data_IF_480244546327
#
_entry.id   IF_480244546327
#
_cell.length_a   1.000
_cell.length_b   1.000
_cell.length_c   1.000
_cell.angle_alpha   90.00
_cell.angle_beta   90.00
_cell.angle_gamma   90.00
#
_symmetry.space_group_name_H-M   'P 1'
#
loop_
_entity.id
_entity.type
_entity.pdbx_description
1 polymer ?
#
# COMPACT_ATOMS: atom_id res chain seq x y z
N UNK A 1 9.41 -16.98 -32.98
CA UNK A 1 10.37 -16.19 -31.93
C UNK A 1 9.28 -15.52 -30.54
N UNK A 2 9.96 -15.74 -29.33
CA UNK A 2 9.58 -15.65 -28.41
C UNK A 2 8.89 -13.79 -28.31
N UNK A 3 8.08 -13.06 -28.39
CA UNK A 3 7.73 -12.35 -27.90
C UNK A 3 8.22 -11.21 -27.16
N UNK A 4 9.02 -10.01 -26.86
CA UNK A 4 9.53 -9.45 -26.23
C UNK A 4 7.78 -9.14 -25.42
N UNK A 5 7.80 -9.43 -23.82
CA UNK A 5 6.96 -8.98 -23.03
C UNK A 5 7.53 -7.86 -22.10
N UNK A 6 7.44 -6.59 -23.14
CA UNK A 6 7.06 -5.31 -22.13
C UNK A 6 5.94 -4.86 -21.35
N UNK A 7 6.40 -3.97 -20.60
CA UNK A 7 5.05 -3.32 -19.48
C UNK A 7 3.64 -2.84 -20.59
N UNK A 8 4.09 -2.04 -21.19
CA UNK A 8 3.26 -0.88 -22.82
C UNK A 8 2.64 -2.55 -23.41
N UNK A 9 3.11 -3.53 -23.70
CA UNK A 9 2.47 -4.33 -24.17
C UNK A 9 1.29 -5.23 -23.15
N UNK A 10 2.09 -4.83 -22.30
CA UNK A 10 1.08 -5.55 -21.15
C UNK A 10 -0.16 -4.66 -20.75
N UNK A 11 -0.05 -3.57 -20.69
CA UNK A 11 -1.06 -2.70 -20.17
C UNK A 11 -2.18 -2.37 -21.58
N UNK A 12 -1.36 -2.53 -22.72
CA UNK A 12 -2.57 -2.62 -24.09
C UNK A 12 -3.25 -3.41 -24.25
N UNK A 13 -2.49 -4.83 -24.22
CA UNK A 13 -3.28 -6.01 -23.62
C UNK A 13 -4.38 -6.37 -22.83
N UNK A 14 -4.11 -5.73 -21.89
CA UNK A 14 -4.82 -5.54 -20.43
C UNK A 14 -6.42 -4.46 -20.83
N UNK A 15 -6.14 -3.12 -21.59
CA UNK A 15 -7.24 -2.09 -21.85
C UNK A 15 -8.10 -2.84 -23.18
N UNK A 16 -7.02 -3.51 -24.34
CA UNK A 16 -7.87 -4.18 -25.53
C UNK A 16 -8.68 -4.77 -24.99
N UNK A 17 -8.22 -6.04 -24.15
CA UNK A 17 -9.21 -7.20 -23.75
C UNK A 17 -10.32 -7.13 -22.47
N UNK A 18 -10.00 -5.79 -22.40
CA UNK A 18 -11.12 -5.58 -21.26
C UNK A 18 -10.93 -5.88 -19.76
N UNK A 19 -9.58 -6.57 -19.53
CA UNK A 19 -9.36 -6.69 -18.08
C UNK A 19 -8.93 -5.00 -17.25
N UNK A 20 -8.48 -4.27 -17.78
CA UNK A 20 -7.98 -2.78 -17.00
C UNK A 20 -8.42 -1.59 -17.60
N UNK A 21 -8.83 -0.74 -17.34
CA UNK A 21 -9.17 0.95 -18.01
C UNK A 21 -8.30 1.66 -16.62
N UNK A 22 -7.82 2.71 -17.36
CA UNK A 22 -7.76 4.01 -16.40
C UNK A 22 -8.90 4.21 -15.82
N UNK A 23 -8.83 4.73 -14.45
CA UNK A 23 -9.94 5.15 -13.80
C UNK A 23 -10.52 6.74 -14.57
N UNK A 24 -11.33 6.67 -14.61
CA UNK A 24 -12.18 8.03 -15.59
C UNK A 24 -11.63 8.67 -16.75
N UNK A 25 -11.18 7.85 -17.47
CA UNK A 25 -10.52 7.75 -19.12
C UNK A 25 -11.60 8.44 -19.54
N UNK A 26 -13.01 8.94 -19.53
CA UNK A 26 -13.07 10.17 -20.70
C UNK A 26 -13.51 11.53 -20.27
N UNK A 27 -12.49 11.47 -18.91
CA UNK A 27 -12.15 13.01 -18.19
C UNK A 27 -10.77 13.18 -18.34
N UNK A 28 -9.79 12.49 -18.89
CA UNK A 28 -8.79 12.19 -18.95
C UNK A 28 -7.80 11.76 -17.85
N UNK A 29 -8.51 11.06 -17.42
CA UNK A 29 -7.84 9.58 -16.67
C UNK A 29 -7.99 10.12 -14.79
N UNK A 30 -7.61 9.34 -13.99
CA UNK A 30 -7.50 9.93 -12.74
C UNK A 30 -6.01 9.34 -12.48
N UNK A 31 -4.64 9.63 -12.29
CA UNK A 31 -3.59 9.42 -12.09
C UNK A 31 -3.59 8.51 -10.89
N UNK A 32 -3.07 6.97 -10.91
CA UNK A 32 -2.78 6.08 -9.77
C UNK A 32 -4.33 5.72 -9.87
N UNK A 33 -5.11 5.46 -10.62
CA UNK A 33 -6.56 4.82 -10.49
C UNK A 33 -6.73 3.94 -11.36
N UNK A 34 -7.46 2.95 -11.42
CA UNK A 34 -7.77 1.69 -12.58
C UNK A 34 -9.06 1.25 -12.16
N UNK A 35 -9.82 1.04 -13.34
CA UNK A 35 -10.98 0.13 -13.11
C UNK A 35 -11.29 -1.08 -13.47
N UNK A 36 -11.98 -1.89 -12.97
CA UNK A 36 -11.21 -3.22 -13.79
C UNK A 36 -12.46 -3.95 -15.14
N UNK A 37 -12.30 -4.18 -16.20
CA UNK A 37 -13.22 -4.50 -17.02
C UNK A 37 -13.76 -5.86 -17.09
N UNK A 38 -14.60 -5.75 -17.66
CA UNK A 38 -15.54 -7.47 -17.50
C UNK A 38 -14.27 -8.82 -17.84
N UNK A 39 -13.27 -9.23 -18.19
CA UNK A 39 -12.95 -9.98 -17.95
C UNK A 39 -11.96 -9.74 -16.63
N UNK A 40 -11.39 -8.66 -16.38
CA UNK A 40 -10.86 -8.31 -15.36
C UNK A 40 -11.33 -8.50 -14.12
N UNK A 41 -13.29 -8.22 -13.99
CA UNK A 41 -13.37 -8.82 -12.63
C UNK A 41 -13.50 -9.83 -12.47
N UNK A 42 -13.77 -10.82 -13.29
CA UNK A 42 -13.97 -12.23 -13.54
C UNK A 42 -12.51 -12.57 -12.45
N UNK A 43 -11.28 -12.33 -13.50
CA UNK A 43 -10.29 -12.95 -13.21
C UNK A 43 -9.86 -12.59 -11.32
N UNK A 44 -9.99 -11.28 -11.34
CA UNK A 44 -9.75 -10.49 -9.98
C UNK A 44 -10.82 -11.28 -8.73
N UNK A 45 -12.07 -11.32 -9.20
CA UNK A 45 -13.01 -12.67 -8.46
C UNK A 45 -12.23 -14.10 -8.25
N UNK A 46 -12.01 -14.37 -9.11
CA UNK A 46 -11.57 -15.98 -8.86
C UNK A 46 -10.29 -15.92 -7.95
N UNK A 47 -9.31 -15.36 -8.14
CA UNK A 47 -8.06 -14.69 -7.33
C UNK A 47 -8.27 -14.64 -5.59
N UNK A 48 -9.65 -13.91 -5.28
CA UNK A 48 -9.63 -13.68 -4.29
C UNK A 48 -10.59 -14.97 -3.75
N UNK A 49 -11.17 -15.46 -4.52
CA UNK A 49 -11.77 -16.79 -3.86
C UNK A 49 -11.20 -18.13 -3.81
N UNK A 50 -9.45 -17.81 -4.69
CA UNK A 50 -8.94 -19.12 -4.67
C UNK A 50 -8.58 -19.03 -3.15
N UNK A 51 -7.79 -17.60 -2.68
CA UNK A 51 -7.27 -17.14 -1.94
C UNK A 51 -8.24 -17.45 -0.65
N UNK A 52 -9.22 -16.96 -0.48
CA UNK A 52 -10.08 -17.10 0.68
C UNK A 52 -10.54 -18.47 0.69
N UNK A 53 -10.70 -19.32 -0.25
CA UNK A 53 -10.98 -20.85 0.01
C UNK A 53 -9.37 -21.46 0.63
N UNK A 54 -8.03 -21.37 0.27
CA UNK A 54 -7.34 -21.95 1.26
C UNK A 54 -6.85 -21.19 2.13
N UNK A 55 -6.57 -20.06 2.12
CA UNK A 55 -6.49 -19.32 3.86
C UNK A 55 -7.58 -19.22 4.70
N UNK A 56 -8.90 -19.16 4.23
CA UNK A 56 -9.91 -19.39 5.17
C UNK A 56 -10.69 -20.49 5.48
N UNK A 57 -11.65 -21.38 4.35
CA UNK A 57 -12.11 -22.22 4.44
C UNK A 57 -11.30 -23.93 4.23
N UNK A 58 -10.45 -24.05 3.72
CA UNK A 58 -9.28 -25.16 4.09
C UNK A 58 -8.43 -24.80 5.27
N UNK A 59 -8.73 -23.98 5.79
CA UNK A 59 -7.43 -23.90 7.40
C UNK A 59 -8.26 -24.04 8.52
N UNK A 60 -7.77 -25.38 8.98
CA UNK A 60 -8.33 -25.70 10.16
C UNK A 60 -8.02 -24.34 11.71
N UNK A 61 -7.43 -23.47 11.24
CA UNK A 61 -7.11 -22.39 11.95
C UNK A 61 -7.74 -21.07 12.25
N UNK A 62 -8.13 -20.73 10.70
CA UNK A 62 -8.60 -19.40 10.23
C UNK A 62 -9.96 -18.91 10.42
N UNK A 63 -10.10 -18.19 10.22
CA UNK A 63 -11.59 -17.53 10.29
C UNK A 63 -11.39 -15.95 9.50
N UNK A 64 -12.77 -15.79 8.89
CA UNK A 64 -13.01 -14.19 8.12
C UNK A 64 -13.95 -13.53 8.87
N UNK A 65 -13.59 -12.13 8.86
CA UNK A 65 -14.38 -10.98 9.49
C UNK A 65 -14.35 -10.12 7.84
N UNK A 66 -15.13 -9.19 8.10
CA UNK A 66 -15.24 -8.05 7.17
C UNK A 66 -15.65 -6.74 7.75
N UNK A 67 -14.94 -5.99 7.64
CA UNK A 67 -14.68 -4.59 8.77
C UNK A 67 -15.00 -3.20 8.02
N UNK A 68 -15.39 -2.60 8.69
CA UNK A 68 -15.61 -1.04 7.92
C UNK A 68 -14.72 -0.43 7.90
N UNK A 69 -14.59 0.38 6.60
CA UNK A 69 -13.87 1.14 6.02
C UNK A 69 -13.31 2.43 6.84
N UNK A 70 -14.04 3.12 7.33
CA UNK A 70 -14.30 3.95 8.53
C UNK A 70 -14.28 3.41 9.40
N UNK A 71 -13.52 3.85 10.22
CA UNK A 71 -12.85 3.18 11.62
C UNK A 71 -13.07 4.64 12.32
N UNK A 72 -13.27 4.39 13.70
CA UNK A 72 -12.70 5.26 15.03
C UNK A 72 -11.32 6.37 14.74
N UNK A 73 -11.11 7.71 15.03
CA UNK A 73 -10.11 8.21 14.01
C UNK A 73 -8.78 7.63 15.16
N UNK A 74 -9.47 7.52 16.78
CA UNK A 74 -8.50 6.61 17.34
C UNK A 74 -7.81 5.65 17.45
N UNK A 75 -8.13 4.44 16.48
CA UNK A 75 -7.29 3.78 15.99
C UNK A 75 -6.57 3.68 15.14
N UNK A 76 -6.11 5.38 14.70
CA UNK A 76 -5.12 5.44 13.13
C UNK A 76 -4.05 6.11 14.45
N UNK A 77 -4.78 6.99 15.06
CA UNK A 77 -3.29 7.78 16.75
C UNK A 77 -2.87 5.98 17.63
N UNK A 78 -3.38 5.69 17.45
CA UNK A 78 -3.28 4.11 18.67
C UNK A 78 -2.34 3.04 17.90
N UNK A 79 -2.45 2.93 16.54
CA UNK A 79 -1.78 2.28 15.76
C UNK A 79 -0.52 3.16 14.94
N UNK A 80 -0.48 4.61 15.26
CA UNK A 80 0.85 5.06 14.68
C UNK A 80 0.64 6.06 13.70
N UNK A 81 0.10 5.51 13.01
CA UNK A 81 -0.67 6.25 11.34
C UNK A 81 -0.62 7.50 11.71
N UNK A 82 -1.62 8.12 12.40
CA UNK A 82 -1.81 9.75 12.05
C UNK A 82 -0.20 10.21 12.34
N UNK A 83 0.40 9.82 13.13
CA UNK A 83 2.27 10.49 13.47
C UNK A 83 3.29 9.84 12.71
N UNK A 84 3.47 8.69 12.34
CA UNK A 84 4.30 8.17 11.75
C UNK A 84 4.30 7.61 10.23
N UNK A 85 2.71 7.06 10.06
CA UNK A 85 2.75 6.88 8.09
C UNK A 85 2.66 7.89 7.41
N UNK A 86 4.06 8.56 6.71
CA UNK A 86 3.93 9.51 6.34
C UNK A 86 5.31 9.38 5.09
N UNK A 87 5.48 9.68 4.28
CA UNK A 87 6.49 9.86 3.06
C UNK A 87 6.95 11.08 3.35
N UNK A 88 8.53 10.69 3.08
CA UNK A 88 9.49 12.46 3.19
C UNK A 88 9.36 13.06 1.81
N UNK A 89 8.75 14.20 1.80
CA UNK A 89 8.59 15.05 0.20
C UNK A 89 9.49 16.26 0.25
N UNK A 90 9.93 16.80 -0.85
CA UNK A 90 10.48 17.80 -1.00
C UNK A 90 10.23 17.98 -2.64
N UNK A 91 10.19 20.04 -2.77
CA UNK A 91 9.47 20.26 -3.76
C UNK A 91 11.25 20.80 -5.05
N UNK A 92 10.83 20.60 -6.02
CA UNK A 92 12.07 21.11 -6.95
C UNK A 92 11.48 23.26 -6.82
N UNK A 93 12.43 24.21 -6.26
CA UNK A 93 12.28 25.69 -6.57
C UNK A 93 12.02 25.77 -8.14
N UNK A 94 12.68 25.36 -8.69
CA UNK A 94 12.70 25.93 -10.02
C UNK A 94 11.19 25.41 -11.00
N UNK A 95 11.04 23.59 -10.99
CA UNK A 95 10.33 23.85 -11.70
C UNK A 95 9.28 23.32 -11.26
N UNK A 96 8.71 23.50 -9.75
CA UNK A 96 7.74 23.06 -8.79
C UNK A 96 7.22 21.50 -9.16
N UNK A 97 7.66 20.60 -9.25
CA UNK A 97 7.95 19.29 -9.43
C UNK A 97 8.11 18.66 -7.93
N UNK A 98 7.07 17.65 -7.75
CA UNK A 98 7.46 17.31 -6.13
C UNK A 98 7.67 15.48 -6.29
N UNK A 99 8.96 15.61 -5.96
CA UNK A 99 9.46 14.03 -5.45
C UNK A 99 9.67 13.69 -3.29
N UNK A 100 9.31 12.27 -3.81
CA UNK A 100 9.94 11.67 -2.36
C UNK A 100 10.96 11.71 -2.63
N UNK A 101 12.12 12.01 -1.35
CA UNK A 101 13.23 12.05 -1.01
C UNK A 101 14.16 10.76 -1.09
N UNK A 102 13.31 9.84 -0.30
CA UNK A 102 14.10 8.88 -0.52
C UNK A 102 13.99 8.05 -2.15
N UNK A 103 13.14 7.74 -2.71
CA UNK A 103 13.22 7.59 -4.42
C UNK A 103 14.08 8.49 -5.33
N UNK A 104 13.86 9.71 -5.03
CA UNK A 104 15.02 10.74 -5.52
C UNK A 104 16.46 10.59 -4.94
N UNK A 105 16.97 10.08 -4.07
CA UNK A 105 17.73 9.54 -3.47
C UNK A 105 18.34 8.00 -4.68
N UNK A 106 17.51 7.18 -3.63
CA UNK A 106 17.39 5.54 -4.70
C UNK A 106 17.62 5.47 -6.08
N UNK A 107 17.19 6.33 -6.61
CA UNK A 107 17.22 6.22 -8.40
C UNK A 107 18.14 7.49 -8.71
N UNK A 108 18.89 8.01 -8.19
CA UNK A 108 20.02 9.24 -8.60
C UNK A 108 21.66 7.35 -7.77
N UNK A 109 21.19 6.87 -7.17
CA UNK A 109 22.23 6.07 -6.94
C UNK A 109 22.19 4.84 -7.96
N UNK A 110 21.11 4.47 -8.04
CA UNK A 110 20.78 3.67 -9.10
C UNK A 110 21.54 3.62 -10.30
N UNK A 111 21.15 5.39 -11.42
CA UNK A 111 21.82 5.63 -11.68
C UNK A 111 23.55 6.03 -12.25
N UNK A 112 23.73 5.63 -10.72
CA UNK A 112 25.44 6.04 -10.53
C UNK A 112 26.32 4.66 -9.91
N UNK A 113 25.20 3.42 -10.51
CA UNK A 113 25.81 2.21 -10.14
C UNK A 113 25.76 1.35 -9.02
N UNK A 114 25.47 2.15 -7.86
CA UNK A 114 25.57 1.75 -6.70
C UNK A 114 25.19 0.44 -6.33
N UNK A 115 25.91 -0.59 -5.55
CA UNK A 115 25.40 -2.27 -5.79
C UNK A 115 24.13 -2.12 -4.72
N UNK A 116 24.03 -1.48 -3.74
CA UNK A 116 22.74 -1.36 -2.30
C UNK A 116 22.16 0.12 -2.79
N UNK A 117 21.42 0.19 -3.82
CA UNK A 117 20.63 1.76 -3.89
C UNK A 117 19.13 1.81 -2.61
N UNK A 118 19.65 1.93 -1.85
CA UNK A 118 18.44 2.16 -0.91
C UNK A 118 18.44 3.28 0.62
N UNK A 119 17.96 4.09 0.50
CA UNK A 119 17.65 4.94 1.28
C UNK A 119 16.50 5.04 2.19
N UNK A 120 16.14 3.22 2.96
CA UNK A 120 15.51 3.43 3.23
C UNK A 120 15.89 3.41 4.87
N UNK A 121 14.68 4.05 5.37
CA UNK A 121 15.13 4.29 7.17
C UNK A 121 15.69 5.36 7.88
N UNK A 122 16.27 5.89 6.27
CA UNK A 122 16.74 7.07 6.38
C UNK A 122 16.40 8.66 7.41
N UNK A 123 16.95 8.89 7.92
CA UNK A 123 16.49 10.09 8.92
C UNK A 123 16.66 11.51 7.70
N UNK A 124 15.63 12.34 7.87
CA UNK A 124 15.76 13.66 7.05
C UNK A 124 16.60 14.29 6.68
N UNK A 125 17.45 14.41 8.04
CA UNK A 125 18.64 15.32 8.10
C UNK A 125 19.52 14.69 6.86
N UNK A 126 19.95 13.44 6.92
CA UNK A 126 20.64 12.35 6.31
C UNK A 126 20.70 12.33 4.65
N UNK A 127 19.08 12.33 4.43
CA UNK A 127 18.70 12.59 3.32
C UNK A 127 18.81 13.74 2.88
N UNK A 128 18.83 14.85 2.92
CA UNK A 128 19.04 16.57 3.11
C UNK A 128 20.57 16.46 2.78
N UNK A 129 21.53 16.06 3.61
CA UNK A 129 22.71 15.68 3.51
C UNK A 129 22.99 14.98 2.61
N UNK A 130 22.70 14.13 2.18
CA UNK A 130 23.11 13.39 1.19
C UNK A 130 23.02 13.97 -0.64
N UNK A 131 21.71 14.30 -0.44
CA UNK A 131 21.34 15.07 -1.51
C UNK A 131 21.94 16.56 -1.80
N UNK A 132 22.76 17.06 -0.62
CA UNK A 132 23.82 18.48 -1.39
C UNK A 132 24.77 18.12 -1.30
N UNK A 133 25.16 16.64 -0.80
CA UNK A 133 26.79 16.39 -0.74
C UNK A 133 27.20 16.04 -2.21
N UNK A 134 26.22 14.98 -2.53
CA UNK A 134 26.14 14.71 -3.79
C UNK A 134 25.56 15.21 -4.68
N UNK A 135 25.48 16.32 -4.90
CA UNK A 135 24.77 17.52 -5.76
C UNK A 135 23.62 16.94 -6.51
N UNK A 136 22.76 16.34 -5.80
CA UNK A 136 21.64 15.04 -6.69
C UNK A 136 20.79 16.13 -7.51
N UNK A 137 20.75 16.24 -9.06
CA UNK A 137 20.11 17.15 -9.59
C UNK A 137 18.19 16.40 -9.78
N UNK A 138 17.38 17.46 -10.18
CA UNK A 138 16.15 17.68 -10.58
C UNK A 138 16.18 16.43 -11.50
N UNK A 139 15.43 15.18 -11.65
CA UNK A 139 15.05 14.66 -12.73
C UNK A 139 14.36 15.30 -14.10
N UNK A 140 13.55 16.38 -13.98
CA UNK A 140 12.83 17.14 -14.66
C UNK A 140 13.50 18.33 -15.20
N UNK A 141 14.55 18.51 -14.53
CA UNK A 141 14.72 19.98 -15.42
C UNK A 141 15.86 20.11 -14.58
N UNK A 142 16.68 19.24 -13.89
CA UNK A 142 18.17 19.40 -13.70
C UNK A 142 18.59 20.38 -12.94
N UNK A 143 18.06 21.00 -12.28
CA UNK A 143 18.04 22.17 -10.83
C UNK A 143 18.17 21.12 -10.19
N UNK A 144 19.34 22.15 -8.74
CA UNK A 144 19.56 21.39 -7.47
C UNK A 144 19.29 21.63 -6.26
N UNK A 145 18.41 22.98 -6.88
CA UNK A 145 17.44 23.86 -5.84
C UNK A 145 16.00 22.56 -4.83
N UNK A 146 16.06 22.19 -4.33
CA UNK A 146 15.16 21.65 -3.83
C UNK A 146 14.29 22.56 -2.16
N UNK A 147 13.12 22.36 -1.94
CA UNK A 147 12.94 23.07 -0.71
C UNK A 147 13.67 21.72 1.00
N UNK A 148 13.16 21.54 1.81
CA UNK A 148 13.08 21.21 2.91
C UNK A 148 12.49 20.14 2.85
N UNK A 149 12.74 19.05 3.71
CA UNK A 149 11.77 17.34 3.47
C UNK A 149 10.93 17.72 4.59
N UNK A 150 9.35 17.46 3.74
CA UNK A 150 8.26 17.73 4.75
C UNK A 150 7.60 16.32 4.59
N UNK A 151 7.16 16.08 6.01
CA UNK A 151 6.25 14.59 6.39
C UNK A 151 4.95 14.82 5.56
N UNK A 152 4.29 13.74 4.90
CA UNK A 152 3.04 13.92 3.96
C UNK A 152 2.56 12.67 4.58
N UNK A 153 1.52 12.96 5.00
CA UNK A 153 0.14 11.80 5.45
C UNK A 153 -0.32 11.20 4.51
N UNK A 154 0.00 9.95 4.41
CA UNK A 154 -0.32 8.81 3.15
C UNK A 154 -1.70 8.99 3.75
N UNK A 155 -2.95 9.09 4.92
CA UNK A 155 -4.20 8.42 4.81
C UNK A 155 -4.89 9.47 3.76
N UNK A 156 -6.16 8.95 3.04
CA UNK A 156 -6.84 10.26 2.68
C UNK A 156 -8.03 10.16 4.01
N UNK A 157 -7.86 11.66 4.17
CA UNK A 157 -8.88 12.22 5.26
C UNK A 157 -10.15 12.69 4.82
N UNK A 158 -11.36 12.70 5.19
CA UNK A 158 -12.53 13.52 4.93
C UNK A 158 -12.95 13.70 6.11
N UNK A 159 -14.42 13.67 6.18
CA UNK A 159 -15.08 14.45 7.64
C UNK A 159 -16.28 13.71 7.53
N UNK A 160 -16.76 13.33 9.14
CA UNK A 160 -17.86 12.33 9.04
C UNK A 160 -18.80 13.75 9.41
N UNK A 161 -20.16 13.98 8.86
CA UNK A 161 -21.31 15.11 9.26
C UNK A 161 -20.94 16.30 8.50
N UNK A 162 -21.75 17.33 8.75
CA UNK A 162 -22.38 17.89 7.94
C UNK A 162 -21.21 19.47 7.85
N UNK A 163 -20.36 19.60 9.13
CA UNK A 163 -19.09 20.58 9.22
C UNK A 163 -17.47 19.79 9.00
N UNK A 164 -17.05 20.55 8.17
CA UNK A 164 -15.65 20.43 8.03
C UNK A 164 -14.92 20.74 9.16
N UNK A 165 -15.10 20.29 10.45
CA UNK A 165 -14.41 20.50 11.85
C UNK A 165 -13.11 19.33 12.16
N UNK A 166 -12.59 20.12 13.24
CA UNK A 166 -11.09 18.90 13.69
C UNK A 166 -11.37 17.81 14.69
N UNK A 167 -13.22 17.19 15.09
CA UNK A 167 -13.94 16.83 15.81
C UNK A 167 -14.91 15.28 14.66
N UNK A 168 -14.73 16.38 13.39
CA UNK A 168 -15.27 15.31 12.77
C UNK A 168 -14.62 14.17 11.62
N UNK A 169 -12.99 14.87 11.38
CA UNK A 169 -12.18 14.11 10.52
C UNK A 169 -12.17 12.63 11.27
N UNK A 170 -12.55 11.89 9.44
CA UNK A 170 -11.87 10.27 9.74
C UNK A 170 -10.91 10.17 8.54
N UNK A 171 -10.71 8.74 8.28
CA UNK A 171 -9.74 8.33 7.51
C UNK A 171 -10.23 7.22 6.93
N UNK A 172 -9.84 7.65 5.38
CA UNK A 172 -10.16 5.68 4.93
C UNK A 172 -8.86 5.03 5.13
N UNK A 173 -9.47 3.61 5.63
CA UNK A 173 -8.10 2.92 5.93
C UNK A 173 -6.87 2.58 4.83
N UNK A 174 -5.55 2.63 5.63
CA UNK A 174 -4.52 2.68 4.75
C UNK A 174 -4.08 1.01 4.74
N UNK A 175 -4.63 0.16 5.77
CA UNK A 175 -4.47 -1.19 5.44
C UNK A 175 -6.15 -1.52 5.89
N UNK A 176 -6.27 -3.46 5.94
CA UNK A 176 -7.09 -4.00 6.81
C UNK A 176 -6.93 -5.00 8.24
N UNK A 177 -6.04 -4.67 8.50
CA UNK A 177 -4.87 -5.38 9.81
C UNK A 177 -5.77 -4.53 11.03
N UNK A 178 -6.12 -3.36 11.12
CA UNK A 178 -6.51 -2.69 12.05
C UNK A 178 -8.19 -2.83 12.37
N UNK A 179 -8.69 -3.28 11.66
CA UNK A 179 -9.80 -3.75 11.40
C UNK A 179 -10.09 -5.42 12.75
N UNK A 180 -8.91 -6.09 12.11
CA UNK A 180 -8.75 -7.46 12.62
C UNK A 180 -8.51 -7.31 14.02
N UNK A 181 -7.74 -6.47 14.58
CA UNK A 181 -6.92 -5.74 15.96
C UNK A 181 -8.19 -5.42 17.07
N UNK A 182 -9.13 -4.75 16.33
CA UNK A 182 -10.49 -4.11 17.54
C UNK A 182 -10.79 -4.84 17.63
N UNK A 183 -11.38 -5.91 16.48
CA UNK A 183 -12.54 -7.07 16.56
C UNK A 183 -11.94 -8.67 17.34
N UNK A 184 -10.87 -8.45 17.59
CA UNK A 184 -10.18 -10.04 18.08
C UNK A 184 -10.38 -10.40 19.43
N UNK A 185 -11.20 -9.83 20.47
CA UNK A 185 -12.13 -10.57 21.36
C UNK A 185 -13.42 -10.27 21.19
N UNK A 186 -14.03 -9.71 20.18
CA UNK A 186 -15.60 -10.15 19.97
C UNK A 186 -15.32 -11.55 19.46
N UNK A 187 -14.51 -11.75 17.94
CA UNK A 187 -13.81 -12.59 17.10
C UNK A 187 -13.60 -13.91 17.91
N UNK A 188 -12.51 -14.04 19.28
CA UNK A 188 -12.40 -15.12 20.30
C UNK A 188 -13.99 -15.75 20.99
N UNK A 189 -14.36 -14.58 21.19
CA UNK A 189 -15.89 -14.70 22.12
C UNK A 189 -16.49 -15.68 21.36
N UNK A 190 -17.15 -15.21 20.17
CA UNK A 190 -18.23 -15.86 19.08
C UNK A 190 -17.73 -17.26 18.99
N UNK A 191 -16.34 -17.34 18.36
CA UNK A 191 -15.65 -19.02 17.41
C UNK A 191 -15.32 -19.96 18.62
N UNK A 192 -14.43 -19.33 19.92
CA UNK A 192 -14.02 -20.48 20.88
C UNK A 192 -12.75 -20.53 20.77
N UNK A 193 -12.05 -20.28 19.49
CA UNK A 193 -10.59 -19.83 19.10
C UNK A 193 -10.30 -20.42 20.09
N UNK A 194 -9.06 -21.15 20.15
CA UNK A 194 -7.92 -21.12 21.38
C UNK A 194 -5.87 -21.13 20.33
N UNK A 195 -5.26 -19.89 20.72
CA UNK A 195 -4.29 -19.74 19.95
C UNK A 195 -3.19 -21.05 19.74
N UNK A 196 -2.83 -21.30 18.86
CA UNK A 196 -2.42 -20.03 17.45
C UNK A 196 -4.00 -20.23 16.64
N UNK A 197 -4.23 -19.01 16.34
CA UNK A 197 -5.32 -19.27 14.67
C UNK A 197 -5.21 -17.64 14.56
N UNK A 198 -5.95 -17.73 13.82
CA UNK A 198 -5.70 -16.80 12.56
C UNK A 198 -6.80 -15.58 12.18
N UNK A 199 -7.22 -14.61 11.90
CA UNK A 199 -7.89 -13.82 11.42
C UNK A 199 -7.77 -12.87 10.28
N UNK A 200 -8.61 -13.33 9.05
CA UNK A 200 -8.42 -12.98 7.72
C UNK A 200 -9.29 -11.85 7.05
N UNK A 201 -8.92 -10.74 6.19
CA UNK A 201 -10.02 -10.05 5.72
C UNK A 201 -9.51 -9.83 4.33
N UNK A 202 -10.57 -9.93 3.26
CA UNK A 202 -9.83 -9.42 1.91
C UNK A 202 -11.21 -7.84 2.29
N UNK A 203 -10.39 -6.75 1.33
CA UNK A 203 -11.21 -5.92 0.99
C UNK A 203 -10.14 -3.64 0.84
N UNK A 204 -10.78 -3.29 0.81
CA UNK A 204 -10.31 -2.03 0.20
C UNK A 204 -9.33 -1.05 1.11
N UNK A 205 -8.30 -1.08 0.58
CA UNK A 205 -7.39 -0.06 1.17
C UNK A 205 -6.59 1.49 0.56
N UNK A 206 -6.41 2.53 0.71
CA UNK A 206 -6.61 3.69 0.81
C UNK A 206 -4.94 4.49 0.99
N UNK A 207 -4.00 4.96 -0.09
CA UNK A 207 -3.09 5.41 0.47
C UNK A 207 -2.98 6.48 -0.90
N UNK A 208 -2.51 7.69 -0.14
CA UNK A 208 -2.32 8.68 -1.16
C UNK A 208 -1.24 8.99 -1.72
N UNK A 209 -0.77 7.81 -2.21
CA UNK A 209 0.44 8.04 -3.30
C UNK A 209 0.55 9.42 -3.94
N UNK A 210 1.76 9.97 -4.30
CA UNK A 210 1.77 11.10 -5.00
C UNK A 210 2.37 10.59 -6.17
N UNK A 211 3.64 9.52 -6.22
CA UNK A 211 4.45 9.32 -7.24
C UNK A 211 4.01 8.75 -8.36
N UNK A 212 3.77 8.65 -9.63
CA UNK A 212 3.20 7.96 -10.36
C UNK A 212 3.78 6.87 -10.30
N UNK A 213 2.84 5.68 -10.57
CA UNK A 213 2.95 4.10 -10.76
C UNK A 213 3.73 3.70 -11.88
N UNK A 214 4.16 2.79 -11.99
CA UNK A 214 4.26 1.97 -13.28
C UNK A 214 2.54 1.26 -12.96
N UNK A 215 1.81 0.92 -13.94
CA UNK A 215 0.40 0.56 -13.86
C UNK A 215 -0.45 0.46 -12.56
N UNK A 216 -0.80 -1.47 -12.20
CA UNK A 216 -1.32 -1.27 -10.96
C UNK A 216 -0.06 -1.56 -10.19
N UNK A 217 1.08 -1.28 -9.95
CA UNK A 217 2.03 -1.50 -9.22
C UNK A 217 2.02 -0.04 -7.59
N UNK A 218 1.48 0.90 -8.16
CA UNK A 218 1.72 2.17 -7.26
C UNK A 218 -0.14 2.47 -7.29
N UNK A 219 -1.03 2.42 -6.78
CA UNK A 219 -1.92 3.01 -6.65
C UNK A 219 -2.67 3.72 -5.43
N UNK A 220 -3.91 4.37 -5.90
CA UNK A 220 -4.12 4.93 -4.43
C UNK A 220 -5.18 4.24 -3.73
N UNK A 221 -6.06 3.53 -4.50
CA UNK A 221 -7.33 2.15 -4.35
C UNK A 221 -7.06 1.23 -4.98
N UNK A 222 -6.92 0.01 -3.69
CA UNK A 222 -6.24 -1.40 -3.95
C UNK A 222 -7.54 -2.38 -2.99
N UNK A 223 -7.53 -3.34 -3.72
CA UNK A 223 -7.65 -4.90 -2.23
C UNK A 223 -6.55 -5.44 -2.05
N UNK A 224 -6.42 -5.84 -0.62
CA UNK A 224 -5.59 -6.78 0.11
C UNK A 224 -6.17 -7.93 0.45
N UNK A 225 -5.22 -8.78 0.75
CA UNK A 225 -5.64 -9.90 1.01
C UNK A 225 -4.77 -10.25 2.58
N UNK A 226 -5.30 -9.80 3.56
CA UNK A 226 -3.93 -9.95 4.92
C UNK A 226 -4.96 -11.19 6.09
N UNK A 227 -3.67 -11.37 6.65
CA UNK A 227 -4.62 -12.80 7.60
C UNK A 227 -3.44 -12.17 8.70
N UNK A 228 -4.06 -11.95 10.31
CA UNK A 228 -3.24 -11.73 11.38
C UNK A 228 -3.20 -13.04 12.40
N UNK A 229 -2.33 -13.88 12.32
CA UNK A 229 -1.90 -15.00 13.17
C UNK A 229 -1.47 -14.76 14.26
N UNK A 230 -2.61 -15.34 15.36
CA UNK A 230 -2.27 -14.89 17.20
C UNK A 230 -1.30 -16.14 17.32
N UNK A 231 0.18 -15.85 18.01
CA UNK A 231 0.30 -17.47 18.13
C UNK A 231 0.61 -16.53 20.15
N UNK A 232 1.53 -17.99 20.40
CA UNK A 232 1.82 -17.62 22.08
C UNK A 232 3.16 -16.64 21.95
N UNK A 233 3.36 -15.63 22.70
CA UNK A 233 4.94 -15.13 22.56
C UNK A 233 5.73 -16.66 22.96
N UNK A 234 7.20 -16.63 22.39
CA UNK A 234 7.83 -17.81 21.83
C UNK A 234 7.93 -18.95 21.01
N UNK A 235 6.29 -19.03 20.35
CA UNK A 235 6.28 -19.92 19.14
C UNK A 235 6.33 -18.78 17.82
N UNK A 236 7.13 -17.64 17.64
CA UNK A 236 6.34 -17.16 16.72
C UNK A 236 7.50 -16.95 15.44
N UNK A 237 8.62 -17.97 15.47
CA UNK A 237 9.58 -17.72 14.89
C UNK A 237 9.22 -19.20 14.04
N UNK A 238 8.70 -19.96 14.25
CA UNK A 238 8.11 -21.32 14.08
C UNK A 238 6.67 -21.29 12.98
N UNK A 239 5.85 -20.01 13.21
CA UNK A 239 4.61 -19.98 12.94
C UNK A 239 5.05 -19.51 11.55
N UNK A 240 6.11 -18.39 11.65
CA UNK A 240 6.26 -17.06 10.77
C UNK A 240 7.08 -18.37 9.34
N UNK A 241 8.51 -19.42 10.02
CA UNK A 241 8.56 -19.83 8.64
C UNK A 241 7.19 -21.27 8.34
N UNK A 242 6.24 -20.78 9.10
CA UNK A 242 5.47 -21.90 8.25
C UNK A 242 4.86 -21.20 7.26
N UNK A 243 3.90 -19.82 7.66
CA UNK A 243 3.24 -19.37 6.47
C UNK A 243 4.10 -18.83 5.76
N UNK A 244 5.53 -18.31 5.85
CA UNK A 244 6.61 -17.82 4.46
C UNK A 244 6.56 -18.90 3.88
N UNK A 245 6.54 -20.23 3.95
CA UNK A 245 6.91 -21.62 3.30
C UNK A 245 5.07 -21.96 2.57
N UNK A 246 4.38 -21.80 3.19
CA UNK A 246 2.92 -22.18 3.32
C UNK A 246 2.63 -20.91 2.03
N UNK A 247 2.63 -19.78 2.36
CA UNK A 247 2.47 -18.81 1.05
C UNK A 247 3.61 -18.76 -0.12
N UNK A 248 4.64 -19.15 0.24
CA UNK A 248 5.18 -19.38 -1.18
C UNK A 248 4.62 -20.53 -2.07
N UNK A 249 4.43 -21.51 -1.47
CA UNK A 249 3.99 -22.84 -2.10
C UNK A 249 2.46 -22.53 -2.77
N UNK A 250 1.90 -21.41 -2.13
CA UNK A 250 0.69 -21.14 -2.72
C UNK A 250 0.59 -20.43 -3.86
N UNK A 251 0.25 -21.24 -5.08
CA UNK A 251 0.11 -20.92 -6.63
C UNK A 251 1.80 -21.56 -7.24
#
# INVERSE_FOLDING_TARGET
>A
MATEKTMDKIVALCKGRGYIYPGSEIYGGLANTWDYGPLGVEFKNNVKKAWWKKFVQESPYNIGVDCAILMNPKVWVASGHVGGFSDPLMDCKECKSRFRADKLIEDYMKKQGDPNPSADGWSNEKMIAYIKEKNVPCPDCGAHNFTDIRKFNLMFKTHQGVTEDSESEVYLRPETAQGIFVNFKNVLRTTRKKLPFGIAQIGKSFRNEITPGNFTFRTREFEQMELEFFVKPGDDLEWFHYWKDFCKNFL
#
